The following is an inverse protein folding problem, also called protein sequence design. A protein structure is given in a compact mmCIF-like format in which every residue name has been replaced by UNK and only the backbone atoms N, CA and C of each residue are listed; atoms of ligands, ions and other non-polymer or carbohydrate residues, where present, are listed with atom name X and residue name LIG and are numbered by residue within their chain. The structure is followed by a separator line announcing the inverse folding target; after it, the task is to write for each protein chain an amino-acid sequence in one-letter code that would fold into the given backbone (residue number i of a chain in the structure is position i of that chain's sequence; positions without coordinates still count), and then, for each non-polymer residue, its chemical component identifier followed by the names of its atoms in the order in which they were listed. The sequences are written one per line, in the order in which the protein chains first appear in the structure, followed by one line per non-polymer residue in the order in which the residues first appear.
data_IF_322179683319
#
_entry.id   IF_322179683319
#
_cell.length_a   1.000
_cell.length_b   1.000
_cell.length_c   1.000
_cell.angle_alpha   90.00
_cell.angle_beta   90.00
_cell.angle_gamma   90.00
#
_symmetry.space_group_name_H-M   'P 1'
#
loop_
_entity.id
_entity.type
_entity.pdbx_description
1 polymer ?
#
# COMPACT_ATOMS: atom_id res chain seq x y z
N UNK A 1 -5.13 20.93 11.48
CA UNK A 1 -4.65 19.73 11.94
C UNK A 1 -5.00 18.38 12.07
N UNK A 2 -4.50 17.65 11.90
CA UNK A 2 -4.94 15.93 11.25
C UNK A 2 -5.61 15.92 12.45
N UNK A 3 -6.91 15.57 12.44
CA UNK A 3 -8.06 15.36 13.29
C UNK A 3 -7.55 13.50 14.00
N UNK A 4 -7.24 13.37 14.90
CA UNK A 4 -7.26 11.78 15.26
C UNK A 4 -8.53 11.16 15.46
N UNK A 5 -7.77 9.96 14.32
CA UNK A 5 -9.32 9.00 14.39
C UNK A 5 -9.29 8.47 15.56
N UNK A 6 -10.69 7.38 15.73
CA UNK A 6 -10.56 6.31 16.52
C UNK A 6 -11.58 5.47 15.90
N UNK A 7 -11.53 4.17 16.36
CA UNK A 7 -12.44 3.09 15.78
C UNK A 7 -11.83 1.97 16.86
N UNK A 8 -12.62 0.86 17.04
CA UNK A 8 -12.40 -0.49 17.99
C UNK A 8 -11.78 -1.65 16.50
N UNK A 9 -11.34 -2.62 16.81
CA UNK A 9 -11.42 -3.79 16.00
C UNK A 9 -10.98 -5.23 17.34
N UNK A 10 -11.65 -6.33 16.72
CA UNK A 10 -11.88 -7.07 17.59
C UNK A 10 -12.02 -6.95 19.09
N UNK A 11 -12.73 -5.48 19.34
CA UNK A 11 -12.74 -5.37 20.83
C UNK A 11 -11.48 -4.38 21.59
N UNK A 12 -10.03 -4.10 20.47
CA UNK A 12 -9.22 -3.25 20.68
C UNK A 12 -9.49 -1.97 20.31
N UNK A 13 -9.30 -1.03 20.85
CA UNK A 13 -9.04 0.31 20.86
C UNK A 13 -8.03 0.76 19.92
N UNK A 14 -7.85 1.38 18.86
CA UNK A 14 -7.35 2.00 17.90
C UNK A 14 -7.19 3.45 17.17
N UNK A 15 -6.53 4.10 17.46
CA UNK A 15 -6.07 5.46 17.46
C UNK A 15 -5.64 5.62 15.87
N UNK A 16 -5.86 6.31 15.64
CA UNK A 16 -6.06 6.58 13.72
C UNK A 16 -5.08 7.74 13.64
N UNK A 17 -4.05 7.90 11.86
CA UNK A 17 -3.69 9.37 11.47
C UNK A 17 -4.22 8.97 10.24
N UNK A 18 -4.86 9.57 9.22
CA UNK A 18 -5.02 10.01 7.86
C UNK A 18 -3.64 10.82 7.88
N UNK A 19 -2.90 9.60 6.39
CA UNK A 19 -1.62 10.00 6.21
C UNK A 19 -2.05 10.46 4.06
N UNK A 20 -1.72 11.88 4.21
CA UNK A 20 -1.60 11.65 2.29
C UNK A 20 -1.08 11.24 1.87
N UNK A 21 -0.83 11.12 0.50
CA UNK A 21 0.06 10.57 -0.33
C UNK A 21 1.28 11.91 -0.47
N UNK A 22 2.39 11.66 -0.91
CA UNK A 22 3.40 12.70 -1.25
C UNK A 22 2.67 13.13 -2.50
N UNK A 23 3.25 14.60 -2.77
CA UNK A 23 2.71 15.25 -3.63
C UNK A 23 2.93 14.58 -5.07
N UNK A 24 2.65 14.88 -5.94
CA UNK A 24 2.30 13.78 -7.44
C UNK A 24 2.44 12.10 -7.41
N UNK A 25 2.50 11.68 -6.07
CA UNK A 25 1.93 10.40 -5.97
C UNK A 25 0.57 9.84 -5.87
N UNK A 26 0.30 8.51 -6.23
CA UNK A 26 -1.36 7.52 -6.41
C UNK A 26 -1.02 6.36 -5.62
N UNK A 27 -1.56 6.19 -5.03
CA UNK A 27 -1.62 4.71 -4.37
C UNK A 27 -2.73 3.64 -5.48
N UNK A 28 -2.09 2.74 -5.78
CA UNK A 28 -2.55 1.89 -6.34
C UNK A 28 -2.57 0.38 -6.04
N UNK A 29 -4.01 -0.04 -6.03
CA UNK A 29 -4.29 -1.83 -5.33
C UNK A 29 -4.19 -2.66 -6.37
N UNK A 30 -3.12 -3.92 -6.06
CA UNK A 30 -3.10 -4.25 -7.69
C UNK A 30 -3.42 -5.96 -7.21
N UNK A 31 -4.41 -6.92 -7.83
CA UNK A 31 -4.60 -8.02 -7.92
C UNK A 31 -3.90 -8.88 -8.46
N UNK A 32 -2.84 -9.73 -8.11
CA UNK A 32 -2.07 -10.80 -9.12
C UNK A 32 -2.83 -11.93 -9.42
N UNK A 33 -2.65 -12.56 -10.47
CA UNK A 33 -3.33 -14.05 -10.82
C UNK A 33 -3.33 -15.01 -9.66
N UNK A 34 -3.93 -16.24 -9.69
CA UNK A 34 -3.69 -16.95 -9.01
C UNK A 34 -2.15 -17.70 -9.68
N UNK A 35 -1.11 -17.85 -9.09
CA UNK A 35 -0.35 -19.41 -9.40
C UNK A 35 -0.42 -20.28 -9.55
N UNK A 36 -1.48 -21.20 -10.84
CA UNK A 36 -1.82 -22.27 -10.81
C UNK A 36 -3.47 -22.42 -12.48
N UNK A 37 -3.33 -21.48 -12.97
CA UNK A 37 -4.36 -21.14 -14.14
C UNK A 37 -3.53 -22.32 -15.20
N UNK A 38 -4.07 -23.19 -15.58
CA UNK A 38 -3.23 -24.07 -16.83
C UNK A 38 -3.02 -23.70 -17.82
N UNK A 39 -4.18 -22.38 -18.10
CA UNK A 39 -3.77 -21.35 -19.88
C UNK A 39 -2.50 -20.37 -19.57
N UNK A 40 -1.91 -20.49 -18.53
CA UNK A 40 -0.42 -20.11 -18.96
C UNK A 40 0.69 -21.04 -19.68
N UNK A 41 0.47 -22.10 -19.55
CA UNK A 41 1.42 -23.42 -19.76
C UNK A 41 1.62 -23.37 -20.97
N UNK A 42 2.35 -22.21 -21.70
CA UNK A 42 2.84 -22.68 -23.05
C UNK A 42 3.45 -23.76 -23.65
N UNK A 43 2.92 -24.38 -24.23
CA UNK A 43 3.88 -25.30 -24.58
C UNK A 43 4.99 -25.22 -25.64
N UNK A 44 6.06 -25.48 -25.19
CA UNK A 44 7.46 -25.55 -25.87
C UNK A 44 8.11 -24.23 -26.29
N UNK A 45 8.61 -23.40 -24.80
CA UNK A 45 9.05 -21.97 -25.16
C UNK A 45 10.13 -22.27 -23.96
N UNK A 46 11.69 -22.25 -24.55
CA UNK A 46 12.34 -21.68 -24.15
C UNK A 46 12.56 -20.08 -23.22
N UNK A 47 11.61 -19.56 -23.46
CA UNK A 47 11.68 -18.27 -22.20
C UNK A 47 11.62 -18.35 -20.67
N UNK A 48 12.20 -17.88 -19.78
CA UNK A 48 12.26 -17.53 -18.49
C UNK A 48 11.08 -16.66 -18.75
N UNK A 49 9.98 -17.63 -17.64
CA UNK A 49 8.82 -17.76 -16.91
C UNK A 49 8.74 -15.89 -17.04
N UNK A 50 7.63 -15.12 -17.43
CA UNK A 50 7.05 -13.80 -17.93
C UNK A 50 6.57 -13.45 -15.57
N UNK A 51 6.69 -12.70 -15.32
CA UNK A 51 5.70 -12.75 -14.20
C UNK A 51 4.45 -12.62 -14.16
N UNK A 52 3.41 -13.34 -13.52
CA UNK A 52 2.14 -13.28 -13.82
C UNK A 52 1.52 -12.02 -13.87
N UNK A 53 0.22 -12.15 -14.68
CA UNK A 53 0.01 -10.57 -15.31
C UNK A 53 -0.71 -10.01 -13.48
N UNK A 54 -0.74 -8.86 -13.38
CA UNK A 54 -1.70 -7.99 -12.71
C UNK A 54 -2.86 -7.17 -13.20
N UNK A 55 -3.93 -7.43 -12.06
CA UNK A 55 -5.15 -6.19 -12.62
C UNK A 55 -5.17 -5.07 -11.64
N UNK A 56 -5.52 -3.98 -12.09
CA UNK A 56 -5.59 -2.99 -10.89
C UNK A 56 -6.95 -3.22 -10.76
N UNK A 57 -7.02 -2.67 -9.24
CA UNK A 57 -8.58 -3.41 -9.22
C UNK A 57 -9.08 -1.97 -7.87
N UNK A 58 -8.08 -0.84 -7.69
CA UNK A 58 -8.56 0.24 -7.35
C UNK A 58 -7.69 1.24 -7.15
N UNK A 59 -7.80 2.54 -6.54
CA UNK A 59 -6.71 3.73 -6.37
C UNK A 59 -7.27 4.13 -5.13
N UNK A 60 -6.18 5.37 -4.45
CA UNK A 60 -6.09 5.67 -3.26
C UNK A 60 -5.15 7.44 -3.46
N UNK A 61 -5.58 7.88 -2.26
CA UNK A 61 -5.06 9.28 -2.45
C UNK A 61 -4.73 9.48 -0.88
N UNK A 62 -4.80 9.17 0.00
CA UNK A 62 -4.61 8.71 1.53
C UNK A 62 -4.65 7.70 2.21
N UNK A 63 -4.02 7.27 2.72
CA UNK A 63 -3.68 5.83 3.94
C UNK A 63 -4.16 6.58 5.06
N UNK A 64 -4.63 5.88 6.55
CA UNK A 64 -5.16 5.90 7.59
C UNK A 64 -4.21 4.47 8.04
N UNK A 65 -2.93 5.27 8.81
CA UNK A 65 -2.37 4.31 9.68
C UNK A 65 -2.74 4.28 11.35
N UNK A 66 -3.16 3.16 11.46
CA UNK A 66 -3.75 2.68 12.87
C UNK A 66 -2.72 1.96 13.77
N UNK A 67 -2.58 2.75 15.28
CA UNK A 67 -1.70 2.18 16.20
C UNK A 67 -2.58 1.41 17.24
N UNK A 68 -2.11 0.92 18.04
CA UNK A 68 -2.78 0.15 19.34
C UNK A 68 -3.21 1.23 20.44
N UNK A 69 -4.33 1.55 20.77
CA UNK A 69 -4.60 2.62 21.62
C UNK A 69 -4.21 3.77 21.36
N UNK A 70 -3.52 4.20 20.77
CA UNK A 70 -2.74 5.52 20.70
C UNK A 70 -2.82 5.96 18.77
N UNK A 71 -2.47 6.85 18.13
CA UNK A 71 -2.74 7.06 17.11
C UNK A 71 -0.60 6.93 16.56
N UNK A 72 -0.31 6.71 15.79
CA UNK A 72 0.75 6.37 15.36
C UNK A 72 1.86 7.83 15.97
N UNK A 73 2.86 7.77 15.98
CA UNK A 73 3.61 9.46 16.43
C UNK A 73 3.77 9.47 14.56
N UNK A 74 4.08 10.71 14.65
CA UNK A 74 4.57 11.54 13.29
C UNK A 74 5.76 11.43 13.06
N UNK A 75 6.41 11.51 11.86
CA UNK A 75 7.17 11.26 11.36
C UNK A 75 8.20 9.61 11.59
N UNK A 76 7.26 8.62 12.01
CA UNK A 76 7.89 7.57 12.74
C UNK A 76 7.21 6.47 11.63
N UNK A 77 7.75 4.94 11.22
CA UNK A 77 6.63 4.17 10.19
C UNK A 77 6.59 4.42 9.17
N UNK A 78 5.45 3.99 8.86
CA UNK A 78 4.79 4.64 7.49
C UNK A 78 4.96 6.27 6.87
N UNK A 79 4.81 6.71 8.26
CA UNK A 79 4.55 8.44 7.80
C UNK A 79 6.65 8.67 6.94
N UNK A 80 7.27 8.13 8.06
CA UNK A 80 8.76 8.43 7.46
C UNK A 80 9.01 7.59 5.97
N UNK A 81 8.45 6.26 5.99
CA UNK A 81 8.25 5.81 4.84
C UNK A 81 8.45 6.73 3.29
N UNK A 82 6.65 7.26 3.57
CA UNK A 82 6.33 7.98 2.62
C UNK A 82 7.30 9.08 2.05
N UNK A 83 7.86 9.81 3.13
CA UNK A 83 8.84 10.95 2.59
C UNK A 83 10.23 10.39 1.70
N UNK A 84 10.42 9.54 1.49
CA UNK A 84 11.32 8.58 0.55
C UNK A 84 10.78 9.34 -0.91
N UNK A 85 10.00 8.88 -1.30
CA UNK A 85 9.38 9.90 -2.96
C UNK A 85 10.18 10.97 -3.42
N UNK A 86 9.73 11.81 -2.16
CA UNK A 86 10.19 13.37 -2.76
C UNK A 86 12.02 13.36 -2.68
N UNK A 87 12.48 12.46 -1.71
CA UNK A 87 13.81 12.53 -1.34
C UNK A 87 14.58 12.07 -2.28
N UNK A 88 14.30 10.70 -3.42
CA UNK A 88 14.86 9.92 -4.22
C UNK A 88 14.31 10.58 -5.53
N UNK A 89 13.62 11.91 -5.82
CA UNK A 89 13.46 12.63 -6.72
C UNK A 89 14.27 13.62 -6.79
N UNK A 90 14.91 13.88 -5.87
CA UNK A 90 16.02 15.00 -5.70
C UNK A 90 17.45 14.85 -5.90
N UNK A 91 17.80 13.36 -5.96
CA UNK A 91 19.17 12.97 -6.82
C UNK A 91 19.18 12.54 -7.51
#
# INVERSE_FOLDING_TARGET
PPSELWASFRGRRLGGRELPLPAGYRGLLLRGEEPGDPSQVRPGGHRPPEPPPVTLTGSFEAITDWGADTAPAPGQGLARALQWGPLAQAV
#
